data_IF_306007029851
#
_entry.id   IF_306007029851
#
_cell.length_a   1.000
_cell.length_b   1.000
_cell.length_c   1.000
_cell.angle_alpha   90.00
_cell.angle_beta   90.00
_cell.angle_gamma   90.00
#
_symmetry.space_group_name_H-M   'P 1'
#
loop_
_entity.id
_entity.type
_entity.pdbx_description
1 polymer ?
#
# COMPACT_ATOMS: atom_id res chain seq x y z
N UNK A 1 9.70 4.97 -32.91
CA UNK A 1 8.85 4.68 -31.48
C UNK A 1 10.09 4.88 -30.48
N UNK A 2 11.33 5.73 -30.31
CA UNK A 2 12.30 5.40 -29.20
C UNK A 2 12.22 6.23 -28.61
N UNK A 3 11.40 7.70 -28.06
CA UNK A 3 11.01 9.35 -27.26
C UNK A 3 9.99 8.30 -26.34
N UNK A 4 9.39 7.60 -26.24
CA UNK A 4 8.53 6.46 -25.19
C UNK A 4 9.44 5.83 -24.08
N UNK A 5 10.30 5.50 -24.57
CA UNK A 5 11.15 4.65 -23.64
C UNK A 5 12.55 5.46 -22.63
N UNK A 6 12.96 6.40 -23.88
CA UNK A 6 13.92 7.40 -23.04
C UNK A 6 13.26 8.38 -21.88
N UNK A 7 12.22 8.35 -22.28
CA UNK A 7 11.13 9.20 -21.52
C UNK A 7 10.79 8.16 -20.12
N UNK A 8 10.86 7.13 -20.20
CA UNK A 8 10.73 6.08 -19.20
C UNK A 8 11.83 5.75 -18.58
N UNK A 9 12.81 5.94 -19.04
CA UNK A 9 14.46 5.13 -18.14
C UNK A 9 14.48 6.46 -17.90
N UNK A 10 14.58 7.86 -18.10
CA UNK A 10 14.59 9.15 -16.87
C UNK A 10 14.71 9.42 -15.82
N UNK A 11 12.80 9.33 -15.98
CA UNK A 11 12.22 8.89 -14.95
C UNK A 11 12.42 7.62 -13.89
N UNK A 12 12.75 7.03 -14.29
CA UNK A 12 13.66 5.79 -13.34
C UNK A 12 15.01 6.18 -12.77
N UNK A 13 15.80 6.80 -13.40
CA UNK A 13 16.81 7.69 -12.68
C UNK A 13 16.68 8.72 -11.88
N UNK A 14 15.96 9.68 -12.08
CA UNK A 14 15.35 10.68 -11.18
C UNK A 14 14.62 9.57 -9.81
N UNK A 15 14.27 9.02 -9.77
CA UNK A 15 13.29 8.60 -8.61
C UNK A 15 14.91 7.49 -8.17
N UNK A 16 15.43 6.79 -8.32
CA UNK A 16 16.75 6.34 -8.35
C UNK A 16 17.56 7.36 -7.32
N UNK A 17 17.39 8.36 -7.89
CA UNK A 17 18.61 9.39 -7.23
C UNK A 17 18.04 9.92 -5.94
N UNK A 18 16.40 10.08 -5.95
CA UNK A 18 15.49 10.26 -4.71
C UNK A 18 15.63 9.57 -3.72
N UNK A 19 15.61 8.14 -4.01
CA UNK A 19 15.48 7.04 -3.34
C UNK A 19 17.12 6.90 -2.52
N UNK A 20 17.91 7.07 -3.49
CA UNK A 20 19.46 6.96 -2.91
C UNK A 20 19.67 7.76 -1.93
N UNK A 21 19.25 8.83 -1.96
CA UNK A 21 19.32 10.13 -1.30
C UNK A 21 18.53 9.62 0.18
N UNK A 22 17.27 9.46 -0.03
CA UNK A 22 16.55 9.19 1.30
C UNK A 22 16.98 8.31 2.53
N UNK A 23 17.50 6.63 1.34
CA UNK A 23 17.88 5.68 1.69
C UNK A 23 19.70 5.37 1.97
N UNK A 24 20.17 6.31 1.50
CA UNK A 24 21.99 6.34 1.55
C UNK A 24 22.15 5.40 0.75
N UNK A 25 22.00 4.94 -0.52
CA UNK A 25 22.67 3.72 -1.27
C UNK A 25 23.51 4.17 -1.70
N UNK A 26 24.45 3.31 -1.79
CA UNK A 26 26.04 3.53 -2.18
C UNK A 26 26.15 2.41 -3.57
N UNK A 27 24.95 2.10 -3.80
CA UNK A 27 25.69 1.35 -5.37
C UNK A 27 24.61 2.68 -6.37
N UNK A 28 24.96 1.66 -7.60
CA UNK A 28 24.83 2.30 -8.79
C UNK A 28 23.47 2.21 -9.49
N UNK A 29 22.83 2.59 -9.80
CA UNK A 29 21.69 2.91 -10.88
C UNK A 29 21.31 1.26 -11.28
N UNK A 30 22.23 0.75 -12.13
CA UNK A 30 21.97 -0.53 -12.75
C UNK A 30 21.78 -1.88 -11.26
N UNK A 31 22.93 -1.64 -10.61
CA UNK A 31 23.15 -2.39 -9.41
C UNK A 31 21.54 -2.43 -8.82
N UNK A 32 21.67 -1.10 -8.45
CA UNK A 32 19.87 -0.87 -7.76
C UNK A 32 18.88 -1.79 -8.65
N UNK A 33 18.70 -1.48 -9.98
CA UNK A 33 18.07 -2.07 -10.73
C UNK A 33 17.69 -3.69 -10.75
N UNK A 34 19.00 -4.50 -10.44
CA UNK A 34 19.04 -5.86 -10.31
C UNK A 34 18.53 -6.04 -9.14
N UNK A 35 18.15 -5.81 -8.12
CA UNK A 35 17.69 -6.06 -6.68
C UNK A 35 16.42 -5.75 -6.79
N UNK A 36 15.50 -7.26 -6.94
CA UNK A 36 14.28 -7.05 -6.78
C UNK A 36 13.21 -6.22 -6.05
N UNK A 37 13.97 -5.91 -4.78
CA UNK A 37 13.14 -5.07 -3.67
C UNK A 37 13.56 -3.56 -4.02
N UNK A 38 14.79 -3.29 -4.36
CA UNK A 38 14.77 -1.72 -4.55
C UNK A 38 14.42 -1.32 -5.84
N UNK A 39 14.61 -2.25 -6.96
CA UNK A 39 13.77 -1.94 -8.40
C UNK A 39 12.23 -1.72 -8.37
N UNK A 40 11.91 -2.58 -7.39
CA UNK A 40 10.34 -2.26 -7.05
C UNK A 40 10.18 -0.88 -6.63
N UNK A 41 10.67 -0.52 -5.47
CA UNK A 41 10.63 1.01 -4.96
C UNK A 41 11.41 2.00 -5.69
N UNK A 42 12.17 2.05 -6.92
CA UNK A 42 12.49 2.46 -7.49
C UNK A 42 11.25 3.06 -8.66
N UNK A 43 10.56 1.91 -9.24
CA UNK A 43 9.51 1.73 -10.18
C UNK A 43 8.17 2.52 -9.28
N UNK A 44 7.78 2.10 -8.35
CA UNK A 44 6.66 2.83 -7.70
C UNK A 44 7.09 4.48 -7.47
N UNK A 45 7.78 4.46 -6.85
CA UNK A 45 8.31 6.08 -7.01
C UNK A 45 8.23 7.02 -8.30
N UNK A 46 8.86 6.19 -9.21
CA UNK A 46 8.42 6.59 -10.15
C UNK A 46 7.24 7.16 -10.81
N UNK A 47 6.51 6.26 -10.88
CA UNK A 47 4.98 6.07 -10.94
C UNK A 47 4.36 6.83 -10.02
N UNK A 48 4.47 7.21 -8.98
CA UNK A 48 3.78 7.71 -7.50
C UNK A 48 4.77 8.72 -7.35
N UNK A 49 5.58 9.65 -7.82
CA UNK A 49 6.52 10.94 -7.02
C UNK A 49 5.85 11.57 -5.80
N UNK A 50 6.39 11.47 -4.41
CA UNK A 50 5.77 12.28 -3.55
C UNK A 50 5.97 13.25 -3.47
N UNK A 51 4.10 14.31 -3.23
CA UNK A 51 4.18 15.86 -3.74
C UNK A 51 5.19 16.71 -3.11
N UNK A 52 6.55 17.52 -3.97
CA UNK A 52 6.61 18.42 -3.68
C UNK A 52 6.19 19.34 -2.41
N UNK A 53 6.84 18.91 -1.31
CA UNK A 53 6.83 19.96 -0.15
C UNK A 53 5.68 19.27 1.02
N UNK A 54 5.70 18.14 0.77
CA UNK A 54 5.18 16.88 1.49
C UNK A 54 6.37 16.66 2.77
N UNK A 55 6.61 17.05 4.07
CA UNK A 55 7.42 16.33 4.76
C UNK A 55 7.72 15.27 4.97
N UNK A 56 8.61 14.23 5.19
CA UNK A 56 8.91 12.94 5.17
C UNK A 56 7.74 12.64 6.48
N UNK A 57 6.71 11.61 6.39
CA UNK A 57 5.56 11.99 7.11
C UNK A 57 6.79 10.61 8.45
N UNK A 58 7.10 11.68 9.50
CA UNK A 58 7.52 11.02 10.56
C UNK A 58 6.68 10.37 10.96
N UNK A 59 7.36 8.74 10.78
CA UNK A 59 6.68 7.60 10.79
C UNK A 59 5.48 7.49 12.13
N UNK A 60 4.13 7.69 11.29
CA UNK A 60 3.53 7.91 12.19
C UNK A 60 3.13 6.19 12.80
N UNK A 61 3.65 6.18 13.81
CA UNK A 61 3.17 5.10 14.84
C UNK A 61 1.43 4.02 14.61
N UNK A 62 1.65 3.08 13.73
CA UNK A 62 0.72 2.65 13.23
C UNK A 62 -0.25 2.95 13.43
N UNK A 63 -1.53 2.33 12.36
CA UNK A 63 -2.75 2.02 12.58
C UNK A 63 -2.93 0.75 13.21
N UNK A 64 -3.36 0.28 13.79
CA UNK A 64 -4.02 -1.16 14.87
C UNK A 64 -4.00 -1.74 13.50
N UNK A 65 -3.54 -3.21 13.04
CA UNK A 65 -3.44 -4.01 12.29
C UNK A 65 -5.24 -4.22 12.48
N UNK A 66 -6.64 -3.98 11.67
CA UNK A 66 -7.56 -4.58 11.05
C UNK A 66 -7.47 -6.15 11.09
N UNK A 67 -7.77 -7.06 12.10
CA UNK A 67 -7.83 -8.41 11.38
C UNK A 67 -8.71 -8.50 10.65
N UNK A 68 -8.88 -8.59 9.38
CA UNK A 68 -9.86 -8.92 8.35
C UNK A 68 -10.22 -10.52 8.93
N UNK A 69 -11.15 -10.13 9.57
CA UNK A 69 -12.14 -11.38 10.16
C UNK A 69 -12.35 -12.12 8.73
N UNK A 70 -11.67 -13.82 8.17
CA UNK A 70 -12.00 -14.45 7.51
C UNK A 70 -12.95 -14.63 7.17
N UNK A 71 -13.75 -14.75 5.69
CA UNK A 71 -15.16 -15.18 5.58
C UNK A 71 -15.08 -17.08 6.30
N UNK A 72 -15.04 -17.27 7.50
CA UNK A 72 -15.39 -18.74 7.96
C UNK A 72 -16.68 -18.80 7.55
N UNK A 73 -16.07 -20.04 5.97
CA UNK A 73 -17.08 -21.01 6.03
C UNK A 73 -19.10 -20.86 6.28
N UNK A 74 -19.36 -21.19 5.02
CA UNK A 74 -21.03 -21.61 4.71
C UNK A 74 -21.03 -22.80 5.66
N UNK A 75 -22.83 -22.28 6.31
CA UNK A 75 -23.49 -23.54 6.29
C UNK A 75 -24.66 -22.61 7.46
N UNK A 76 -25.78 -22.37 6.57
CA UNK A 76 -27.27 -22.21 7.33
C UNK A 76 -27.80 -23.62 7.70
N UNK A 77 -27.62 -23.82 9.10
CA UNK A 77 -28.13 -24.75 10.00
C UNK A 77 -28.51 -24.10 11.55
N UNK A 78 -29.93 -24.39 11.78
CA UNK A 78 -30.64 -24.36 13.21
C UNK A 78 -31.11 -22.47 13.77
N UNK A 79 -31.99 -23.04 14.34
CA UNK A 79 -32.99 -23.43 14.32
C UNK A 79 -33.66 -22.36 15.37
N UNK A 80 -35.11 -21.73 15.02
CA UNK A 80 -35.96 -21.13 15.43
C UNK A 80 -35.94 -21.38 17.42
N UNK A 81 -35.74 -20.69 18.41
CA UNK A 81 -35.97 -20.79 19.51
C UNK A 81 -36.81 -19.17 19.99
N UNK A 82 -38.26 -19.39 20.33
CA UNK A 82 -38.36 -18.23 20.54
C UNK A 82 -38.12 -17.69 21.92
N UNK A 83 -37.98 -16.21 22.24
CA UNK A 83 -38.49 -15.48 23.22
C UNK A 83 -39.97 -14.33 22.95
N UNK A 84 -40.83 -14.97 24.06
CA UNK A 84 -42.04 -13.95 23.92
C UNK A 84 -41.76 -13.39 25.66
N UNK A 85 -42.00 -12.38 25.72
CA UNK A 85 -42.16 -11.23 26.56
C UNK A 85 -42.16 -10.24 26.68
N UNK A 86 -43.84 -9.62 26.93
CA UNK A 86 -44.28 -8.03 27.21
C UNK A 86 -43.62 -6.70 25.61
N UNK A 87 -44.66 -6.00 25.67
CA UNK A 87 -46.01 -5.46 26.45
C UNK A 87 -46.90 -4.61 25.50
N UNK A 88 -48.25 -4.16 25.71
CA UNK A 88 -48.94 -3.86 24.54
C UNK A 88 -48.60 -2.45 24.14
N UNK A 89 -49.23 -2.05 22.66
CA UNK A 89 -49.57 -0.84 22.03
C UNK A 89 -51.08 -1.09 22.89
N UNK A 90 -51.36 0.06 22.89
CA UNK A 90 -52.69 0.75 23.03
C UNK A 90 -52.97 1.61 22.02
N UNK A 91 -53.81 0.98 21.09
CA UNK A 91 -54.71 2.49 20.12
C UNK A 91 -55.77 1.40 19.46
#
# INVERSE_FOLDING_TARGET
>A
MAHAIETTDQMLRDACARMAARFHWADDFETVMRDRVRSRLVRIEAKHPPATGMPPARALRGPPCRPLQAPKGGLSLFDHKRAASGERDDD
#
